data_IF_854442732631
#
_entry.id   IF_854442732631
#
_cell.length_a   1.000
_cell.length_b   1.000
_cell.length_c   1.000
_cell.angle_alpha   90.00
_cell.angle_beta   90.00
_cell.angle_gamma   90.00
#
_symmetry.space_group_name_H-M   'P 1'
#
loop_
_entity.id
_entity.type
_entity.pdbx_description
1 polymer ?
#
# COMPACT_ATOMS: atom_id res chain seq x y z
N UNK A 1 0.26 -8.68 -21.42
CA UNK A 1 0.23 -7.85 -20.22
C UNK A 1 1.52 -7.92 -19.74
N UNK A 2 1.88 -6.37 -19.58
CA UNK A 2 3.16 -6.56 -19.11
C UNK A 2 3.33 -6.71 -17.19
N UNK A 3 4.34 -6.85 -16.80
CA UNK A 3 4.56 -6.88 -15.33
C UNK A 3 3.72 -5.61 -14.94
N UNK A 4 3.97 -4.52 -15.13
CA UNK A 4 3.29 -3.22 -14.63
C UNK A 4 1.61 -3.49 -14.73
N UNK A 5 1.02 -3.88 -15.67
CA UNK A 5 -0.30 -4.50 -15.66
C UNK A 5 -0.68 -5.61 -14.85
N UNK A 6 0.17 -6.27 -14.85
CA UNK A 6 -0.30 -7.44 -13.87
C UNK A 6 -0.10 -6.91 -11.97
N UNK A 7 1.19 -6.24 -11.94
CA UNK A 7 1.52 -5.19 -10.09
C UNK A 7 -0.43 -4.65 -10.29
N UNK A 8 -0.58 -3.50 -11.34
CA UNK A 8 -1.85 -2.77 -11.53
C UNK A 8 -2.69 -3.19 -10.72
N UNK A 9 -3.13 -4.63 -11.34
CA UNK A 9 -4.51 -5.48 -11.14
C UNK A 9 -4.30 -5.89 -9.88
N UNK A 10 -3.28 -6.99 -9.17
CA UNK A 10 -3.37 -7.77 -8.24
C UNK A 10 -3.43 -6.17 -7.00
N UNK A 11 -2.90 -5.41 -6.84
CA UNK A 11 -3.18 -3.85 -6.55
C UNK A 11 -4.08 -3.82 -6.17
N UNK A 12 -5.60 -3.39 -7.18
CA UNK A 12 -6.80 -3.06 -7.15
C UNK A 12 -7.73 -3.81 -6.71
N UNK A 13 -7.35 -5.29 -7.14
CA UNK A 13 -8.28 -6.53 -6.69
C UNK A 13 -8.20 -6.47 -5.07
N UNK A 14 -6.60 -6.26 -4.46
CA UNK A 14 -6.49 -6.24 -3.27
C UNK A 14 -7.36 -4.86 -2.15
N UNK A 15 -7.06 -3.97 -2.81
CA UNK A 15 -7.83 -2.75 -2.63
C UNK A 15 -9.59 -2.98 -2.68
N UNK A 16 -9.71 -3.77 -3.96
CA UNK A 16 -11.21 -4.05 -3.45
C UNK A 16 -11.87 -4.83 -2.38
N UNK A 17 -10.87 -5.36 -2.19
CA UNK A 17 -10.86 -6.92 -0.85
C UNK A 17 -11.29 -5.64 0.69
N UNK A 18 -10.27 -4.63 0.83
CA UNK A 18 -9.98 -4.08 1.83
C UNK A 18 -11.27 -3.34 1.69
N UNK A 19 -12.12 -2.58 0.61
CA UNK A 19 -13.39 -2.17 0.80
C UNK A 19 -14.49 -2.35 1.07
N UNK A 20 -14.55 -3.40 0.65
CA UNK A 20 -15.89 -4.94 0.99
C UNK A 20 -15.71 -4.98 2.77
N UNK A 21 -14.56 -5.06 3.23
CA UNK A 21 -13.77 -4.90 4.82
C UNK A 21 -14.87 -3.36 5.24
N UNK A 22 -15.20 -2.23 4.64
CA UNK A 22 -15.25 -0.76 5.16
C UNK A 22 -13.88 -0.61 5.36
N UNK A 23 -12.97 -0.81 4.90
CA UNK A 23 -11.16 -0.38 5.11
C UNK A 23 -10.84 0.09 3.93
N UNK A 24 -11.67 1.18 2.84
CA UNK A 24 -11.05 1.77 1.68
C UNK A 24 -9.90 2.01 1.69
N UNK A 25 -8.85 1.99 0.82
CA UNK A 25 -7.49 2.26 0.49
C UNK A 25 -7.61 3.31 -0.36
N UNK A 26 -6.83 4.72 0.16
CA UNK A 26 -7.12 5.79 0.06
C UNK A 26 -5.69 5.83 -1.39
N UNK A 27 -5.52 6.87 -2.62
CA UNK A 27 -5.10 6.50 -3.74
C UNK A 27 -3.48 6.93 -3.69
N UNK A 28 -3.18 7.30 -2.79
CA UNK A 28 -1.67 7.24 -1.85
C UNK A 28 -0.97 5.76 -1.60
N UNK A 29 -2.25 5.62 -0.63
CA UNK A 29 -2.06 3.83 0.28
C UNK A 29 -1.95 3.19 -1.22
N UNK A 30 -2.64 2.85 -2.31
CA UNK A 30 -2.56 1.92 -3.56
C UNK A 30 -1.27 2.05 -4.23
N UNK A 31 -0.92 3.54 -4.18
CA UNK A 31 0.39 4.13 -5.46
C UNK A 31 1.43 3.63 -4.39
N UNK A 32 1.98 3.57 -2.68
CA UNK A 32 2.74 3.11 -2.20
C UNK A 32 2.55 1.35 -2.43
N UNK A 33 1.89 0.90 -2.37
CA UNK A 33 1.95 -0.97 -2.75
C UNK A 33 2.34 -1.00 -4.23
N UNK A 34 1.94 -0.46 -5.40
CA UNK A 34 2.68 -0.59 -6.08
C UNK A 34 4.06 -0.26 -6.43
N UNK A 35 4.28 0.72 -5.70
CA UNK A 35 5.65 1.11 -5.55
C UNK A 35 6.65 0.26 -4.72
N UNK A 36 6.18 -0.96 -4.19
CA UNK A 36 6.74 -1.89 -3.24
C UNK A 36 7.07 -3.39 -4.45
N UNK A 37 6.22 -3.39 -4.70
CA UNK A 37 6.33 -4.54 -6.22
C UNK A 37 7.57 -3.82 -7.40
N UNK A 38 7.32 -2.91 -8.29
CA UNK A 38 8.08 -2.07 -8.74
C UNK A 38 9.18 -2.46 -8.06
N UNK A 39 9.09 -2.01 -6.80
CA UNK A 39 11.05 -1.97 -6.31
C UNK A 39 11.65 -3.43 -5.92
N UNK A 40 11.02 -4.46 -5.77
CA UNK A 40 10.96 -6.03 -5.66
C UNK A 40 10.99 -6.09 -3.71
N UNK A 41 10.50 -5.43 -3.18
CA UNK A 41 10.58 -4.93 -1.98
C UNK A 41 10.70 -6.42 -0.89
N UNK A 42 11.38 -7.06 -0.65
CA UNK A 42 10.87 -8.20 0.48
C UNK A 42 10.07 -8.06 1.70
N UNK A 43 9.06 -8.55 2.17
CA UNK A 43 7.90 -8.30 3.09
C UNK A 43 8.21 -7.41 4.02
N UNK A 44 9.03 -7.69 4.87
CA UNK A 44 10.09 -7.28 6.16
C UNK A 44 10.63 -5.84 5.83
N UNK A 45 11.04 -5.25 4.69
CA UNK A 45 10.99 -4.08 4.44
C UNK A 45 9.78 -3.14 3.78
N UNK A 46 8.65 -3.83 3.43
CA UNK A 46 7.49 -3.13 3.27
C UNK A 46 6.50 -2.95 4.87
N UNK A 47 6.83 -3.68 5.71
CA UNK A 47 6.33 -3.83 7.06
C UNK A 47 6.90 -2.49 7.52
N UNK A 48 8.42 -2.57 7.92
CA UNK A 48 9.08 -1.71 8.20
C UNK A 48 8.82 0.05 7.97
N UNK A 49 8.14 -0.02 6.59
CA UNK A 49 8.23 1.42 5.98
C UNK A 49 6.42 1.69 6.39
N UNK A 50 5.60 0.89 6.49
CA UNK A 50 4.15 1.02 6.67
C UNK A 50 3.66 1.66 8.33
N UNK A 51 4.70 0.67 9.21
CA UNK A 51 4.88 0.89 10.13
C UNK A 51 5.72 2.72 10.87
N UNK A 52 6.33 2.70 10.09
CA UNK A 52 7.52 4.18 10.35
C UNK A 52 6.53 5.62 10.08
N UNK A 53 5.81 4.66 8.60
CA UNK A 53 4.75 5.86 7.95
C UNK A 53 3.55 6.07 9.19
N UNK A 54 3.09 5.14 8.98
CA UNK A 54 1.56 5.12 10.50
C UNK A 54 2.11 5.93 11.77
N UNK A 55 3.54 5.71 12.26
CA UNK A 55 3.96 5.84 13.43
C UNK A 55 3.94 8.00 13.47
N UNK A 56 4.64 8.60 11.63
CA UNK A 56 4.59 9.71 11.64
C UNK A 56 3.23 10.34 11.60
N UNK A 57 2.10 9.93 10.81
CA UNK A 57 1.00 9.70 10.64
C UNK A 57 -0.13 10.24 12.12
N UNK A 58 0.78 9.65 13.10
CA UNK A 58 -0.27 9.50 14.52
C UNK A 58 0.36 10.81 15.17
N UNK A 59 1.65 10.80 15.03
CA UNK A 59 2.14 12.54 15.86
C UNK A 59 1.72 13.84 15.31
N UNK A 60 1.70 13.65 13.49
CA UNK A 60 0.96 14.40 13.29
C UNK A 60 -0.36 15.28 13.59
N UNK A 61 -1.10 13.61 14.14
CA UNK A 61 -2.44 14.19 14.82
C UNK A 61 -2.73 14.22 15.91
N UNK A 62 -1.75 14.74 16.40
CA UNK A 62 -1.80 14.99 18.00
C UNK A 62 -0.98 16.19 18.23
N UNK A 63 -1.05 16.38 17.17
CA UNK A 63 -0.27 18.44 17.12
C UNK A 63 -1.16 19.14 16.34
#
# INVERSE_FOLDING_TARGET
>A
MSDKDLIRQRTLEAAHLQAIESNPLDAEQVAMFEMFDRKGWPEEKQLAYILERARAQASDAAE
#
